data_IF_259727087113
#
_entry.id   IF_259727087113
#
_cell.length_a   1.000
_cell.length_b   1.000
_cell.length_c   1.000
_cell.angle_alpha   90.00
_cell.angle_beta   90.00
_cell.angle_gamma   90.00
#
_symmetry.space_group_name_H-M   'P 1'
#
loop_
_entity.id
_entity.type
_entity.pdbx_description
1 polymer ?
#
# COMPACT_ATOMS: atom_id res chain seq x y z
N UNK A 1 -18.42 -21.93 -0.80
CA UNK A 1 -19.47 -21.51 -2.43
C UNK A 1 -19.93 -22.87 -2.94
N UNK A 2 -19.14 -23.51 -3.50
CA UNK A 2 -19.79 -24.69 -4.48
C UNK A 2 -20.54 -25.70 -3.39
N UNK A 3 -20.82 -25.89 -2.42
CA UNK A 3 -21.62 -26.91 -1.34
C UNK A 3 -22.66 -26.19 -1.04
N UNK A 4 -22.81 -24.82 -0.96
CA UNK A 4 -23.61 -24.16 -0.42
C UNK A 4 -24.24 -23.37 -1.38
N UNK A 5 -24.76 -23.71 -2.15
CA UNK A 5 -25.15 -23.15 -3.67
C UNK A 5 -24.95 -21.96 -3.69
N UNK A 6 -24.09 -21.40 -3.44
CA UNK A 6 -22.73 -19.76 -3.71
C UNK A 6 -23.39 -18.70 -2.64
N UNK A 7 -24.33 -19.27 -1.70
CA UNK A 7 -24.55 -18.44 -0.34
C UNK A 7 -23.21 -17.68 0.42
N UNK A 8 -23.92 -16.30 0.05
CA UNK A 8 -22.45 -15.51 0.72
C UNK A 8 -21.72 -16.07 2.46
N UNK A 9 -20.66 -16.02 2.32
CA UNK A 9 -19.57 -16.50 2.99
C UNK A 9 -19.37 -15.70 3.82
N UNK A 10 -19.27 -15.51 5.34
CA UNK A 10 -18.74 -14.82 6.29
C UNK A 10 -17.59 -14.96 7.16
N UNK A 11 -16.31 -15.19 7.30
CA UNK A 11 -16.06 -15.18 7.93
C UNK A 11 -14.88 -14.01 9.49
N UNK A 12 -15.39 -14.83 10.88
CA UNK A 12 -14.48 -14.25 11.64
C UNK A 12 -12.63 -14.30 12.09
N UNK A 13 -12.25 -13.27 12.25
CA UNK A 13 -10.70 -13.34 12.22
C UNK A 13 -10.04 -14.69 11.86
N UNK A 14 -9.48 -15.05 10.79
CA UNK A 14 -9.25 -16.07 10.11
C UNK A 14 -7.39 -15.93 10.58
N UNK A 15 -6.97 -16.35 12.00
CA UNK A 15 -5.63 -15.98 12.44
C UNK A 15 -4.74 -17.17 11.93
N UNK A 16 -3.69 -16.54 10.93
CA UNK A 16 -3.28 -17.26 10.37
C UNK A 16 -1.83 -17.25 11.69
N UNK A 17 -1.73 -17.04 12.18
CA UNK A 17 -0.32 -17.83 13.22
C UNK A 17 -1.43 -16.94 15.01
N UNK A 18 -0.24 -18.04 16.04
CA UNK A 18 -0.74 -17.50 17.30
C UNK A 18 0.16 -16.63 17.95
N UNK A 19 1.61 -16.25 17.44
CA UNK A 19 2.54 -15.77 17.85
C UNK A 19 2.53 -14.69 18.73
N UNK A 20 1.31 -13.96 17.71
CA UNK A 20 1.29 -12.13 18.21
C UNK A 20 0.37 -11.83 18.95
N UNK A 21 0.04 -12.51 19.99
CA UNK A 21 -0.74 -11.64 21.57
C UNK A 21 -0.59 -10.29 21.28
N UNK A 22 -1.99 -9.50 21.22
CA UNK A 22 -2.24 -7.93 21.32
C UNK A 22 -1.79 -7.55 20.11
N UNK A 23 -1.45 -8.08 18.80
CA UNK A 23 -1.75 -8.03 16.92
C UNK A 23 -2.80 -8.98 16.48
N UNK A 24 -3.38 -9.19 16.81
CA UNK A 24 -4.58 -10.27 16.55
C UNK A 24 -5.12 -9.64 15.19
N UNK A 25 -5.54 -8.58 15.42
CA UNK A 25 -5.63 -7.45 14.17
C UNK A 25 -4.91 -7.59 12.93
N UNK A 26 -4.11 -7.87 12.84
CA UNK A 26 -2.55 -8.01 12.06
C UNK A 26 -2.88 -9.48 11.56
N UNK A 27 -2.37 -9.89 12.71
CA UNK A 27 -2.53 -11.75 11.88
C UNK A 27 -3.58 -12.28 10.98
N UNK A 28 -4.64 -11.74 11.23
CA UNK A 28 -5.77 -12.02 11.28
C UNK A 28 -6.41 -11.26 9.74
N UNK A 29 -6.14 -10.10 9.94
CA UNK A 29 -6.27 -9.74 8.76
C UNK A 29 -5.23 -9.80 7.15
N UNK A 30 -4.08 -10.62 7.76
CA UNK A 30 -3.49 -11.52 6.57
C UNK A 30 -4.13 -12.99 6.16
N UNK A 31 -5.09 -13.34 6.85
CA UNK A 31 -5.80 -14.27 6.81
C UNK A 31 -6.95 -14.18 5.81
N UNK A 32 -7.72 -12.85 6.33
CA UNK A 32 -8.77 -12.02 5.78
C UNK A 32 -8.86 -11.83 4.52
N UNK A 33 -7.44 -11.29 4.29
CA UNK A 33 -6.63 -10.89 2.80
C UNK A 33 -7.16 -12.25 1.68
N UNK A 34 -6.47 -13.28 2.14
CA UNK A 34 -6.42 -14.45 1.68
C UNK A 34 -7.79 -14.97 1.25
N UNK A 35 -8.34 -15.20 2.25
CA UNK A 35 -9.61 -15.60 2.22
C UNK A 35 -11.14 -15.13 1.51
N UNK A 36 -11.12 -13.70 1.70
CA UNK A 36 -11.17 -12.66 0.59
C UNK A 36 -10.94 -13.12 -1.00
N UNK A 37 -9.68 -13.34 -1.25
CA UNK A 37 -9.35 -13.44 -2.46
C UNK A 37 -10.16 -14.86 -3.05
N UNK A 38 -10.38 -15.67 -1.81
CA UNK A 38 -10.73 -16.63 -2.41
C UNK A 38 -12.00 -16.84 -2.71
N UNK A 39 -13.04 -15.78 -2.28
CA UNK A 39 -14.59 -15.34 -2.51
C UNK A 39 -15.51 -15.48 -0.77
N UNK A 40 -14.66 -14.94 0.23
CA UNK A 40 -15.23 -14.63 1.02
C UNK A 40 -15.98 -13.29 0.84
N UNK A 41 -16.95 -13.49 1.17
CA UNK A 41 -18.01 -12.06 0.96
C UNK A 41 -18.05 -11.32 1.69
N UNK A 42 -17.70 -11.34 3.37
CA UNK A 42 -17.85 -10.76 4.49
C UNK A 42 -16.98 -11.26 5.60
N UNK A 43 -16.14 -10.09 6.46
CA UNK A 43 -15.10 -10.24 6.75
C UNK A 43 -15.78 -9.06 7.91
N UNK A 44 -15.49 -9.98 9.49
CA UNK A 44 -15.35 -9.74 10.81
C UNK A 44 -14.10 -9.35 11.07
N UNK A 45 -14.08 -8.04 11.89
CA UNK A 45 -12.55 -7.40 12.49
C UNK A 45 -12.22 -8.10 13.43
N UNK A 46 -11.27 -7.83 13.93
CA UNK A 46 -10.66 -8.23 15.02
C UNK A 46 -10.10 -7.34 15.58
N UNK A 47 -10.19 -7.13 17.24
CA UNK A 47 -9.08 -5.88 17.74
C UNK A 47 -7.59 -6.34 18.03
N UNK A 48 -6.79 -5.14 18.41
CA UNK A 48 -5.86 -5.60 19.03
C UNK A 48 -5.43 -6.32 20.78
N UNK A 49 -7.31 -6.51 21.19
CA UNK A 49 -7.40 -6.70 22.62
C UNK A 49 -7.51 -8.36 22.34
N UNK A 50 -8.13 -8.62 20.90
CA UNK A 50 -8.82 -9.96 21.01
C UNK A 50 -8.14 -11.25 22.08
N UNK A 51 -9.03 -12.20 22.79
CA UNK A 51 -8.40 -13.00 23.61
C UNK A 51 -7.93 -12.13 24.73
N UNK A 52 -7.60 -11.01 25.07
CA UNK A 52 -6.68 -10.34 26.21
C UNK A 52 -7.47 -9.37 26.89
N UNK A 53 -8.65 -8.45 26.50
CA UNK A 53 -9.75 -7.56 27.43
C UNK A 53 -10.65 -7.05 26.14
N UNK A 54 -10.93 -5.93 26.92
CA UNK A 54 -12.20 -5.73 26.50
C UNK A 54 -11.47 -4.35 25.50
N UNK A 55 -11.56 -4.12 24.05
CA UNK A 55 -11.71 -3.07 23.38
C UNK A 55 -12.31 -1.94 23.45
N UNK A 56 -11.35 -0.92 23.48
CA UNK A 56 -11.57 0.60 23.87
C UNK A 56 -11.92 1.21 22.22
N UNK A 57 -12.95 2.72 21.93
CA UNK A 57 -12.58 3.38 20.60
C UNK A 57 -11.93 2.86 19.64
N UNK A 58 -10.69 3.12 20.27
CA UNK A 58 -9.14 3.29 19.37
C UNK A 58 -8.68 2.01 19.05
N UNK A 59 -8.66 1.07 20.10
CA UNK A 59 -8.55 -0.65 19.44
C UNK A 59 -9.74 -1.13 18.30
N UNK A 60 -11.21 -0.50 18.44
CA UNK A 60 -11.89 -1.02 17.14
C UNK A 60 -11.30 -0.07 16.25
N UNK A 61 -11.48 1.03 15.97
CA UNK A 61 -10.76 1.66 15.00
C UNK A 61 -9.63 0.73 14.51
N UNK A 62 -8.57 0.38 15.52
CA UNK A 62 -7.34 -0.21 14.54
C UNK A 62 -7.57 -1.33 14.14
N UNK A 63 -8.40 -2.17 14.84
CA UNK A 63 -8.77 -3.22 14.17
C UNK A 63 -9.65 -3.32 12.56
N UNK A 64 -10.56 -2.57 12.81
CA UNK A 64 -11.41 -2.15 11.41
C UNK A 64 -10.58 -1.60 10.95
N UNK A 65 -9.99 -0.84 10.28
CA UNK A 65 -8.40 -0.46 9.51
C UNK A 65 -7.72 -1.51 9.08
N UNK A 66 -7.52 -2.08 9.91
CA UNK A 66 -6.62 -3.95 9.57
C UNK A 66 -7.45 -4.53 8.32
N UNK A 67 -8.38 -4.49 8.88
CA UNK A 67 -10.08 -5.08 8.23
C UNK A 67 -10.21 -4.44 6.77
N UNK A 68 -10.11 -3.47 6.87
CA UNK A 68 -10.50 -2.91 4.99
C UNK A 68 -9.48 -2.56 4.44
N UNK A 69 -8.34 -2.78 5.31
CA UNK A 69 -7.01 -2.95 4.30
C UNK A 69 -7.02 -4.09 3.68
N UNK A 70 -7.07 -5.10 4.65
CA UNK A 70 -7.48 -6.64 4.01
C UNK A 70 -8.66 -7.10 2.80
N UNK A 71 -9.80 -6.77 3.21
CA UNK A 71 -10.70 -6.41 2.25
C UNK A 71 -10.74 -5.70 1.03
N UNK A 72 -9.87 -4.49 0.78
CA UNK A 72 -9.22 -4.18 -0.24
C UNK A 72 -8.28 -5.05 -1.05
N UNK A 73 -7.39 -5.41 -0.17
CA UNK A 73 -5.87 -6.23 -1.14
C UNK A 73 -6.56 -7.44 -1.23
N UNK A 74 -8.05 -8.08 -0.97
CA UNK A 74 -8.57 -9.28 -1.58
C UNK A 74 -9.10 -8.73 -3.03
N UNK A 75 -10.19 -7.70 -2.86
CA UNK A 75 -10.63 -6.99 -3.88
C UNK A 75 -9.92 -7.05 -5.32
N UNK A 76 -8.84 -5.86 -4.82
CA UNK A 76 -7.62 -6.14 -5.57
C UNK A 76 -6.69 -7.84 -6.50
N UNK A 77 -6.94 -8.98 -5.51
CA UNK A 77 -6.19 -9.93 -5.70
C UNK A 77 -7.51 -10.55 -7.04
N UNK A 78 -8.85 -10.41 -6.74
CA UNK A 78 -10.02 -10.81 -7.10
C UNK A 78 -10.21 -10.24 -8.50
N UNK A 79 -9.45 -9.44 -8.56
CA UNK A 79 -9.81 -8.49 -10.08
C UNK A 79 -10.92 -7.59 -9.92
N UNK A 80 -11.50 -7.01 -8.55
CA UNK A 80 -12.60 -6.17 -8.68
C UNK A 80 -12.50 -5.17 -9.28
N UNK A 81 -12.84 -4.36 -10.16
CA UNK A 81 -12.85 -3.84 -11.33
C UNK A 81 -12.68 -1.78 -10.60
N UNK A 82 -13.63 -1.72 -9.65
CA UNK A 82 -13.81 -0.86 -8.48
C UNK A 82 -12.48 -0.37 -7.70
N UNK A 83 -11.42 -1.66 -7.34
CA UNK A 83 -10.89 -1.29 -6.60
C UNK A 83 -9.35 -0.77 -6.74
N UNK A 84 -8.87 -1.27 -8.29
CA UNK A 84 -8.11 -0.47 -8.71
C UNK A 84 -7.64 0.73 -9.02
N UNK A 85 -9.05 1.36 -9.61
CA UNK A 85 -9.22 2.80 -9.82
C UNK A 85 -9.02 3.87 -8.53
N UNK A 86 -9.22 3.63 -7.27
CA UNK A 86 -8.67 4.53 -6.21
C UNK A 86 -7.12 4.06 -5.62
N UNK A 87 -6.79 3.13 -6.12
CA UNK A 87 -5.08 2.50 -5.72
C UNK A 87 -4.77 3.52 -6.75
N UNK A 88 -5.01 3.44 -8.07
CA UNK A 88 -4.52 3.93 -9.15
C UNK A 88 -4.41 5.39 -8.74
N UNK A 89 -5.73 6.58 -8.70
CA UNK A 89 -5.59 7.59 -8.14
C UNK A 89 -4.47 7.75 -6.92
N UNK A 90 -5.04 7.01 -5.81
CA UNK A 90 -3.82 7.48 -4.81
C UNK A 90 -2.11 7.43 -4.82
N UNK A 91 -1.75 6.63 -5.86
CA UNK A 91 -0.29 6.21 -6.56
C UNK A 91 -0.10 7.41 -7.69
N UNK A 92 -0.74 7.96 -8.15
CA UNK A 92 -0.70 9.07 -8.97
C UNK A 92 -0.63 10.59 -7.86
N UNK A 93 -1.57 10.10 -7.24
CA UNK A 93 -1.32 11.55 -6.42
C UNK A 93 -0.06 11.03 -5.45
N UNK A 94 0.42 10.19 -4.90
CA UNK A 94 1.90 10.15 -4.16
C UNK A 94 2.95 10.38 -5.26
N UNK A 95 2.78 9.89 -6.25
CA UNK A 95 3.91 10.06 -7.35
C UNK A 95 4.46 11.28 -7.47
N UNK A 96 2.64 12.87 -7.61
CA UNK A 96 3.04 14.06 -8.00
C UNK A 96 2.96 14.38 -6.30
N UNK A 97 3.57 14.15 -5.33
CA UNK A 97 3.32 14.86 -4.18
C UNK A 97 1.79 15.77 -3.76
N UNK A 98 0.85 15.62 -4.49
CA UNK A 98 -0.38 16.20 -4.44
C UNK A 98 -0.85 15.06 -3.02
N UNK A 99 -0.81 15.82 -1.54
CA UNK A 99 -0.67 16.03 -0.56
C UNK A 99 -2.17 15.63 0.00
N UNK A 100 -2.86 16.38 -0.13
CA UNK A 100 -4.19 16.51 -0.07
C UNK A 100 -5.08 15.44 -0.83
N UNK A 101 -4.83 15.57 -1.83
CA UNK A 101 -5.58 14.17 -2.63
C UNK A 101 -5.00 13.27 -1.97
N UNK A 102 -3.69 12.59 -1.32
CA UNK A 102 -3.19 11.22 -0.91
C UNK A 102 -3.90 10.95 0.63
N UNK A 103 -4.32 12.09 0.74
CA UNK A 103 -5.02 11.95 2.66
C UNK A 103 -6.11 11.71 2.27
N UNK A 104 -7.02 12.46 1.62
CA UNK A 104 -8.42 12.03 1.04
C UNK A 104 -9.04 10.70 0.14
N UNK A 105 -7.66 10.35 -0.68
CA UNK A 105 -7.99 8.90 -1.38
C UNK A 105 -7.93 7.73 0.07
N UNK A 106 -6.82 7.96 0.90
CA UNK A 106 -6.61 7.05 2.15
C UNK A 106 -7.66 7.03 2.80
N UNK A 107 -7.49 5.14 3.36
CA UNK A 107 -8.81 4.63 3.98
C UNK A 107 -9.08 5.69 5.30
N UNK A 108 -7.85 6.34 5.96
CA UNK A 108 -7.73 7.05 7.04
C UNK A 108 -6.98 8.43 7.05
N UNK A 109 -7.78 9.27 6.82
CA UNK A 109 -7.07 10.74 5.98
C UNK A 109 -6.26 11.32 7.49
N UNK A 110 -7.56 11.41 8.47
CA UNK A 110 -6.91 12.18 9.92
C UNK A 110 -5.13 11.67 10.31
N UNK A 111 -5.12 10.81 10.45
CA UNK A 111 -4.46 9.77 10.60
C UNK A 111 -2.75 10.17 9.44
N UNK A 112 -3.08 10.06 8.26
CA UNK A 112 -2.37 10.39 7.45
C UNK A 112 -1.63 11.90 7.13
N UNK A 113 -2.37 12.36 7.84
CA UNK A 113 -2.38 14.22 7.77
C UNK A 113 -1.41 14.25 8.99
N UNK A 114 -1.83 13.55 10.23
CA UNK A 114 -1.10 13.77 11.39
C UNK A 114 0.15 13.35 11.30
N UNK A 115 0.89 12.17 11.21
CA UNK A 115 1.79 11.86 10.74
C UNK A 115 2.54 12.84 9.81
N UNK A 116 2.17 13.01 8.43
CA UNK A 116 2.79 13.67 7.56
C UNK A 116 2.66 15.06 8.03
N UNK A 117 2.15 15.57 9.00
CA UNK A 117 2.33 16.78 9.81
C UNK A 117 3.58 17.31 11.10
N UNK A 118 3.31 16.18 11.90
CA UNK A 118 4.29 15.98 13.16
C UNK A 118 5.65 16.47 12.81
N UNK A 119 6.39 16.07 11.52
CA UNK A 119 7.54 16.14 11.60
C UNK A 119 7.98 17.54 10.50
N UNK A 120 6.88 17.67 10.17
CA UNK A 120 7.01 18.99 8.86
C UNK A 120 6.27 20.54 9.41
N UNK A 121 6.95 21.03 10.56
CA UNK A 121 6.33 22.11 11.69
C UNK A 121 6.22 24.08 10.57
N UNK A 122 6.71 23.62 9.69
CA UNK A 122 6.23 24.86 8.79
C UNK A 122 5.06 24.40 7.70
N UNK A 123 4.26 25.19 7.13
CA UNK A 123 3.73 25.37 6.55
C UNK A 123 3.70 24.99 4.86
N UNK A 124 5.22 25.77 4.45
CA UNK A 124 5.67 25.55 3.37
C UNK A 124 6.28 24.15 3.21
N UNK A 125 6.55 23.64 4.58
CA UNK A 125 7.09 22.44 4.33
C UNK A 125 6.14 21.19 4.11
N UNK A 126 4.53 21.44 4.35
CA UNK A 126 3.60 20.01 4.48
C UNK A 126 3.06 19.90 2.80
N UNK A 127 3.12 20.95 2.04
CA UNK A 127 3.43 21.03 0.28
C UNK A 127 4.52 20.70 -0.08
N UNK A 128 5.62 20.07 0.17
CA UNK A 128 7.30 20.10 -0.38
C UNK A 128 7.16 18.72 -1.14
N UNK A 129 7.77 18.51 -1.97
CA UNK A 129 7.99 17.44 -3.40
C UNK A 129 8.67 16.51 -2.24
N UNK A 130 8.91 16.30 -1.14
CA UNK A 130 9.22 15.13 -0.31
C UNK A 130 8.69 14.98 1.21
N UNK A 131 8.85 13.79 1.54
CA UNK A 131 8.65 13.93 3.54
C UNK A 131 9.74 13.85 4.33
N UNK A 132 9.47 13.93 5.03
CA UNK A 132 10.56 13.67 6.47
C UNK A 132 11.24 12.61 6.24
N UNK A 133 10.84 11.45 5.68
CA UNK A 133 11.48 10.15 5.95
C UNK A 133 12.82 10.28 4.84
N UNK A 134 12.06 10.18 3.87
CA UNK A 134 13.99 10.33 3.05
C UNK A 134 14.16 11.75 2.98
N UNK A 135 13.79 13.18 2.94
CA UNK A 135 14.12 14.17 3.01
C UNK A 135 14.07 14.80 1.32
N UNK A 136 14.72 16.24 0.70
CA UNK A 136 14.51 16.36 -0.35
C UNK A 136 16.18 15.86 -1.15
N UNK A 137 16.73 15.38 -0.46
CA UNK A 137 18.31 14.92 -1.35
C UNK A 137 17.85 13.26 -1.60
N UNK A 138 16.91 12.13 -0.86
CA UNK A 138 16.61 11.12 -1.40
C UNK A 138 15.41 10.45 -1.52
N UNK A 139 14.73 11.06 -1.77
CA UNK A 139 13.28 10.86 -2.43
C UNK A 139 13.14 10.11 -3.73
N UNK A 140 13.34 8.67 -3.88
CA UNK A 140 13.06 8.07 -5.19
C UNK A 140 12.41 8.65 -6.10
N UNK A 141 10.89 8.86 -5.09
CA UNK A 141 9.78 9.83 -6.60
C UNK A 141 10.23 11.07 -7.32
N UNK A 142 11.10 11.80 -5.89
CA UNK A 142 11.38 13.16 -6.69
C UNK A 142 12.52 13.24 -7.28
N UNK A 143 13.89 12.13 -7.02
CA UNK A 143 14.96 11.79 -8.19
C UNK A 143 14.21 10.92 -9.72
N UNK A 144 13.27 10.20 -9.61
CA UNK A 144 12.48 9.76 -11.16
C UNK A 144 12.14 10.92 -11.74
N UNK A 145 11.32 11.84 -10.89
CA UNK A 145 10.51 13.34 -11.58
C UNK A 145 11.93 13.86 -12.10
N UNK A 146 13.00 14.36 -11.44
CA UNK A 146 14.17 15.08 -12.06
C UNK A 146 14.68 14.50 -13.32
N UNK A 147 15.28 12.98 -12.94
CA UNK A 147 15.49 12.14 -14.10
C UNK A 147 14.35 12.21 -15.15
N UNK A 148 13.73 12.40 -15.37
CA UNK A 148 11.83 12.19 -16.28
C UNK A 148 12.18 13.82 -16.80
N UNK A 149 12.31 14.96 -16.28
CA UNK A 149 12.41 15.99 -16.89
C UNK A 149 13.93 16.56 -17.43
N UNK A 150 15.14 15.86 -17.07
CA UNK A 150 16.10 15.73 -17.94
C UNK A 150 15.62 15.46 -18.82
N UNK A 151 15.71 14.25 -19.08
CA UNK A 151 15.17 13.05 -20.38
C UNK A 151 14.52 13.80 -21.48
N UNK A 152 13.54 14.54 -20.80
CA UNK A 152 12.59 15.31 -21.64
C UNK A 152 12.89 16.75 -22.60
N UNK A 153 14.22 17.25 -21.09
CA UNK A 153 14.42 18.55 -22.13
C UNK A 153 15.81 18.31 -22.78
N UNK A 154 16.62 17.54 -22.51
CA UNK A 154 17.91 16.83 -23.36
C UNK A 154 17.15 15.96 -24.38
N UNK A 155 16.04 15.89 -24.95
CA UNK A 155 15.45 14.63 -26.00
C UNK A 155 16.04 13.64 -25.83
N UNK A 156 16.43 13.44 -25.06
CA UNK A 156 16.73 11.99 -24.06
C UNK A 156 16.00 11.11 -24.40
N UNK A 157 15.76 9.68 -25.59
CA UNK A 157 14.02 8.98 -24.98
C UNK A 157 14.79 8.05 -24.54
N UNK A 158 14.27 7.93 -23.07
CA UNK A 158 14.80 7.00 -22.19
C UNK A 158 14.17 5.43 -22.32
N UNK A 159 13.59 5.26 -23.41
CA UNK A 159 13.32 4.06 -24.15
C UNK A 159 14.27 3.34 -24.85
N UNK A 160 15.32 4.87 -25.54
CA UNK A 160 16.53 3.68 -26.35
C UNK A 160 18.00 3.72 -24.97
N UNK A 161 17.63 4.69 -23.92
CA UNK A 161 18.96 3.99 -23.30
C UNK A 161 18.84 2.85 -22.82
N UNK A 162 17.36 2.38 -21.52
CA UNK A 162 16.79 1.27 -21.67
C UNK A 162 16.78 0.07 -22.26
N UNK A 163 16.55 0.16 -23.49
CA UNK A 163 16.92 -0.67 -24.58
C UNK A 163 18.62 -0.67 -24.83
N UNK A 164 19.02 -0.17 -24.93
CA UNK A 164 20.77 -0.44 -24.56
C UNK A 164 21.18 -0.82 -24.13
N UNK A 165 21.21 -0.68 -22.34
CA UNK A 165 20.73 -1.11 -21.31
C UNK A 165 20.80 -3.03 -21.00
N UNK A 166 19.14 -3.00 -21.91
CA UNK A 166 18.73 -4.24 -22.00
C UNK A 166 19.67 -5.02 -23.05
N UNK A 167 20.18 -4.52 -23.96
CA UNK A 167 20.58 -5.39 -24.88
C UNK A 167 22.51 -5.62 -24.40
N UNK A 168 23.57 -4.22 -23.57
CA UNK A 168 24.07 -5.10 -22.91
C UNK A 168 24.11 -6.31 -21.71
N UNK A 169 23.26 -5.80 -20.90
CA UNK A 169 22.69 -7.27 -20.32
C UNK A 169 22.64 -8.57 -20.85
N UNK A 170 21.70 -8.55 -22.25
CA UNK A 170 21.49 -9.95 -22.75
C UNK A 170 22.72 -10.01 -23.44
N UNK A 171 23.94 -9.07 -23.93
CA UNK A 171 25.30 -9.16 -24.69
C UNK A 171 26.37 -9.74 -23.48
N UNK A 172 25.84 -9.60 -22.20
CA UNK A 172 26.80 -9.95 -20.93
C UNK A 172 26.10 -11.22 -20.15
N UNK A 173 25.24 -12.08 -21.09
CA UNK A 173 25.03 -13.45 -20.47
C UNK A 173 23.60 -13.55 -19.77
N UNK A 174 22.89 -11.98 -19.39
CA UNK A 174 21.98 -12.40 -18.46
C UNK A 174 21.72 -12.46 -17.19
N UNK A 175 23.13 -12.85 -16.67
CA UNK A 175 22.92 -12.86 -15.24
C UNK A 175 23.29 -12.18 -14.66
N UNK A 176 22.40 -12.09 -12.98
CA UNK A 176 22.75 -10.60 -12.56
C UNK A 176 23.50 -10.74 -11.73
N UNK A 177 23.66 -11.88 -11.02
CA UNK A 177 25.32 -12.06 -10.41
C UNK A 177 26.46 -12.65 -10.54
N UNK A 178 27.52 -12.01 -11.56
CA UNK A 178 28.89 -12.97 -11.30
C UNK A 178 29.74 -13.72 -10.24
N UNK A 179 29.86 -14.56 -10.65
CA UNK A 179 30.85 -15.16 -9.88
C UNK A 179 31.82 -14.44 -9.63
N UNK A 180 32.48 -14.23 -8.62
CA UNK A 180 33.95 -13.43 -8.36
C UNK A 180 35.17 -14.79 -8.51
#
# INVERSE_FOLDING_TARGET
LKHCDEAPFYTLGPLTTDIAPGYDHITSAIGASMIGWFGCAMLCYVTPKEHLGLPNKEDVKEGLMAYRIAAHAGDLAKGHPGAQIRDNALSKARFEFRWEDQFNLGLDPERSREYHDETLPKDSAKVAHFCSMCGPKFCSMKISQEVRDYAKNEEVKLSEEMKKKSEEFLEQGSEIYKEV
#
